data_IF_920034079524
#
_entry.id   IF_920034079524
#
_cell.length_a   1.000
_cell.length_b   1.000
_cell.length_c   1.000
_cell.angle_alpha   90.00
_cell.angle_beta   90.00
_cell.angle_gamma   90.00
#
_symmetry.space_group_name_H-M   'P 1'
#
loop_
_entity.id
_entity.type
_entity.pdbx_description
1 polymer ?
#
# COMPACT_ATOMS: atom_id res chain seq x y z
N UNK A 1 -1.45 69.56 -3.87
CA UNK A 1 -2.07 68.71 -2.55
C UNK A 1 -2.07 67.47 -3.23
N UNK A 2 -0.98 66.44 -2.09
CA UNK A 2 -1.70 64.87 -3.03
C UNK A 2 -2.36 64.33 -1.73
N UNK A 3 -3.35 63.13 -2.66
CA UNK A 3 -4.41 62.47 -2.13
C UNK A 3 -4.11 60.74 -2.59
N UNK A 4 -3.18 59.70 -2.81
CA UNK A 4 -3.66 59.10 -1.46
C UNK A 4 -3.88 58.17 -1.51
N UNK A 5 -2.97 57.16 -2.47
CA UNK A 5 -3.27 55.84 -2.95
C UNK A 5 -3.39 54.77 -1.80
N UNK A 6 -4.66 54.38 -1.34
CA UNK A 6 -4.79 53.70 -0.31
C UNK A 6 -4.11 51.86 -0.99
N UNK A 7 -2.98 51.27 -0.71
CA UNK A 7 -2.54 50.16 -1.28
C UNK A 7 -3.32 49.05 -0.33
N UNK A 8 -3.96 48.54 -0.32
CA UNK A 8 -4.55 47.47 0.05
C UNK A 8 -4.37 45.84 -0.84
N UNK A 9 -3.34 45.57 0.08
CA UNK A 9 -2.74 43.76 -0.42
C UNK A 9 -1.64 43.68 0.04
N UNK A 10 -1.29 42.73 0.30
CA UNK A 10 -2.42 41.20 0.89
C UNK A 10 -2.05 40.66 2.47
N UNK A 11 -3.01 40.15 3.09
CA UNK A 11 -3.16 39.39 3.90
C UNK A 11 -3.73 38.08 3.68
N UNK A 12 -2.75 37.35 2.39
CA UNK A 12 -3.23 35.66 1.74
C UNK A 12 -1.64 35.31 1.97
N UNK A 13 -0.83 35.05 3.12
CA UNK A 13 0.05 34.36 3.51
C UNK A 13 -0.46 33.37 4.49
N UNK A 14 -1.45 32.53 4.44
CA UNK A 14 -1.49 31.32 5.49
C UNK A 14 -1.93 30.09 5.13
N UNK A 15 -1.99 29.78 3.68
CA UNK A 15 -2.33 28.54 3.50
C UNK A 15 -1.34 27.83 2.40
N UNK A 16 0.28 27.86 3.32
CA UNK A 16 1.03 26.92 2.71
C UNK A 16 0.98 25.80 3.35
N UNK A 17 -0.08 25.54 3.08
CA UNK A 17 0.05 23.60 2.93
C UNK A 17 1.49 23.28 2.90
N UNK A 18 2.16 22.90 3.69
CA UNK A 18 2.95 21.84 3.17
C UNK A 18 2.57 20.95 2.57
N UNK A 19 2.83 20.87 1.30
CA UNK A 19 2.76 19.61 0.88
C UNK A 19 4.20 19.07 0.42
N UNK A 20 4.09 18.43 1.94
CA UNK A 20 4.90 16.92 1.76
C UNK A 20 4.42 15.74 0.39
N UNK A 21 5.44 15.98 -0.54
CA UNK A 21 5.23 15.01 -1.50
C UNK A 21 5.60 13.85 -0.89
N UNK A 22 4.70 13.09 -1.73
CA UNK A 22 4.95 11.30 -1.72
C UNK A 22 6.16 11.22 -1.14
N UNK A 23 6.82 10.73 -0.12
CA UNK A 23 8.14 9.86 0.05
C UNK A 23 8.34 8.52 -0.72
N UNK A 24 9.30 8.37 -1.43
CA UNK A 24 9.85 7.37 -2.52
C UNK A 24 10.83 6.06 -1.65
N UNK A 25 10.23 5.73 -0.99
CA UNK A 25 11.52 4.19 0.06
C UNK A 25 11.92 2.96 -1.05
N UNK A 26 13.25 3.52 -1.67
CA UNK A 26 14.18 2.14 -1.77
C UNK A 26 13.93 1.09 -1.56
N UNK A 27 12.93 0.25 -1.59
CA UNK A 27 12.36 -0.98 -0.90
C UNK A 27 12.14 -1.75 -1.92
N UNK A 28 12.33 -3.05 -2.44
CA UNK A 28 11.44 -4.20 -3.63
C UNK A 28 10.76 -5.23 -2.57
N UNK A 29 9.40 -4.71 -2.74
CA UNK A 29 8.76 -6.33 -1.74
C UNK A 29 9.53 -7.04 -2.15
N UNK A 30 10.15 -8.76 -1.53
CA UNK A 30 10.22 -9.62 -2.31
C UNK A 30 9.52 -10.98 -1.60
N UNK A 31 9.81 -11.67 -2.24
CA UNK A 31 8.81 -13.08 -1.70
C UNK A 31 9.36 -13.82 -0.69
N UNK A 32 8.55 -14.23 0.17
CA UNK A 32 9.77 -14.79 1.23
C UNK A 32 10.38 -15.95 1.03
N UNK A 33 11.39 -16.41 2.31
CA UNK A 33 12.16 -17.78 1.72
C UNK A 33 11.26 -18.61 0.91
N UNK A 34 12.60 -19.13 0.46
CA UNK A 34 11.98 -20.32 -0.95
C UNK A 34 11.89 -22.16 -0.36
N UNK A 35 12.22 -22.08 1.45
CA UNK A 35 12.10 -23.16 1.72
C UNK A 35 10.84 -23.01 2.42
N UNK A 36 9.74 -22.19 2.47
CA UNK A 36 8.28 -22.31 3.29
C UNK A 36 7.37 -23.07 2.23
N UNK A 37 7.24 -23.93 2.71
CA UNK A 37 6.15 -24.46 2.08
C UNK A 37 4.78 -23.66 1.89
N UNK A 38 4.28 -23.81 0.69
CA UNK A 38 2.98 -23.45 0.27
C UNK A 38 3.34 -21.95 0.12
N UNK A 39 4.47 -21.70 -0.06
CA UNK A 39 5.32 -19.83 -0.34
C UNK A 39 4.43 -19.23 -1.92
N UNK A 40 4.38 -19.97 -2.72
CA UNK A 40 3.13 -19.95 -3.49
C UNK A 40 2.44 -21.16 -4.04
N UNK A 41 1.16 -20.51 -4.06
CA UNK A 41 -0.05 -22.26 -4.64
C UNK A 41 -0.84 -21.12 -5.87
N UNK A 42 -1.77 -21.98 -6.36
CA UNK A 42 -2.51 -21.31 -7.05
C UNK A 42 -3.19 -20.02 -7.03
N UNK A 43 -3.80 -19.85 -5.53
CA UNK A 43 -3.92 -18.34 -5.52
C UNK A 43 -3.11 -17.52 -4.52
N UNK A 44 -2.24 -17.72 -3.87
CA UNK A 44 -1.76 -17.66 -2.90
C UNK A 44 -0.16 -17.13 -2.98
N UNK A 45 0.74 -16.31 -2.53
CA UNK A 45 2.01 -15.81 -2.07
C UNK A 45 2.48 -15.21 -0.77
N UNK A 46 3.68 -15.83 -0.69
CA UNK A 46 3.98 -15.24 0.98
C UNK A 46 5.35 -14.63 0.27
N UNK A 47 4.92 -13.43 0.93
CA UNK A 47 5.68 -11.96 0.92
C UNK A 47 6.90 -11.90 2.18
N UNK A 48 8.16 -11.45 2.25
CA UNK A 48 8.55 -11.16 3.47
C UNK A 48 7.93 -9.50 3.96
N UNK A 49 7.73 -9.29 5.44
CA UNK A 49 7.44 -8.74 5.82
C UNK A 49 8.07 -7.46 6.04
N UNK A 50 7.42 -5.78 5.63
CA UNK A 50 8.35 -4.73 5.58
C UNK A 50 8.80 -3.94 6.30
N UNK A 51 10.38 -4.71 7.45
CA UNK A 51 10.35 -4.65 8.77
C UNK A 51 11.77 -3.59 8.44
N UNK A 52 11.99 -2.87 9.14
CA UNK A 52 13.08 -1.49 8.54
C UNK A 52 12.70 -1.02 7.53
N UNK A 53 11.87 -1.13 6.88
CA UNK A 53 11.35 0.03 5.82
C UNK A 53 11.08 0.94 5.94
N UNK A 54 10.02 1.65 6.75
CA UNK A 54 9.24 2.67 7.54
C UNK A 54 9.88 3.46 8.11
N UNK A 55 10.95 3.56 8.51
CA UNK A 55 11.81 4.04 9.37
C UNK A 55 11.48 6.01 10.00
N UNK A 56 11.44 6.23 9.18
CA UNK A 56 11.01 8.15 8.61
C UNK A 56 9.88 8.52 10.11
N UNK A 57 9.99 9.36 10.92
CA UNK A 57 9.21 9.80 11.91
C UNK A 57 7.99 10.18 11.50
N UNK A 58 8.49 10.86 10.57
CA UNK A 58 6.53 11.27 9.36
C UNK A 58 5.61 10.50 9.52
N UNK A 59 6.01 9.00 9.47
CA UNK A 59 5.04 7.79 8.78
C UNK A 59 4.67 7.45 10.85
N UNK A 60 4.99 8.34 12.02
CA UNK A 60 4.21 8.16 12.78
C UNK A 60 2.85 7.68 12.88
N UNK A 61 2.13 6.68 13.28
CA UNK A 61 0.65 6.56 13.46
C UNK A 61 -0.01 6.36 11.60
N UNK A 62 0.78 6.18 10.35
CA UNK A 62 0.55 5.63 9.50
C UNK A 62 0.10 4.00 9.73
N UNK A 63 -0.84 4.17 8.67
CA UNK A 63 -1.32 2.00 8.64
C UNK A 63 -0.66 1.93 7.18
N UNK A 64 0.22 0.49 7.15
CA UNK A 64 0.93 0.07 5.97
C UNK A 64 -0.13 -1.16 4.78
N UNK A 65 -0.68 -0.49 4.30
CA UNK A 65 -0.97 -1.12 2.83
C UNK A 65 -0.41 -1.63 1.98
N UNK A 66 -0.91 -2.46 1.99
CA UNK A 66 -0.35 -3.32 0.56
C UNK A 66 -0.89 -3.39 -0.72
N UNK A 67 -0.75 -2.72 -1.93
CA UNK A 67 -1.49 -2.74 -2.87
C UNK A 67 -0.84 -4.37 -3.75
N UNK A 68 -1.87 -4.72 -4.74
CA UNK A 68 -1.52 -5.91 -5.49
C UNK A 68 -2.09 -5.46 -6.69
N UNK A 69 -1.55 -5.71 -7.50
CA UNK A 69 -1.59 -5.13 -8.99
C UNK A 69 -1.84 -6.42 -10.05
N UNK A 70 -2.54 -6.94 -11.18
CA UNK A 70 -2.19 -7.05 -12.20
C UNK A 70 -0.94 -6.78 -13.16
N UNK A 71 0.02 -7.22 -13.70
CA UNK A 71 0.87 -6.56 -14.43
C UNK A 71 1.50 -5.44 -13.84
N UNK A 72 2.43 -4.82 -14.60
CA UNK A 72 3.74 -3.76 -14.19
C UNK A 72 2.97 -2.76 -13.24
N UNK A 73 1.87 -2.30 -12.39
CA UNK A 73 1.53 -1.10 -11.77
C UNK A 73 1.38 -0.02 -11.95
N UNK A 74 2.11 0.39 -12.81
CA UNK A 74 2.42 1.64 -13.45
C UNK A 74 1.34 2.40 -13.37
N UNK A 75 0.34 2.23 -13.84
CA UNK A 75 -0.77 3.06 -13.64
C UNK A 75 -1.48 3.72 -12.68
N UNK A 76 -0.98 2.77 -11.45
CA UNK A 76 -1.35 2.63 -9.94
C UNK A 76 -1.46 4.48 -9.48
N UNK A 77 -2.89 4.92 -9.08
CA UNK A 77 -2.73 6.01 -8.28
C UNK A 77 -2.48 6.21 -6.63
N UNK A 78 -1.55 6.59 -6.08
CA UNK A 78 -1.34 6.14 -4.95
C UNK A 78 -2.30 7.04 -3.80
N UNK A 79 -2.82 8.15 -4.21
CA UNK A 79 -3.79 8.94 -3.76
C UNK A 79 -5.41 8.05 -3.40
N UNK A 80 -5.64 6.83 -4.07
CA UNK A 80 -6.63 5.90 -3.99
C UNK A 80 -6.49 5.64 -2.17
N UNK A 81 -7.75 5.71 -1.91
CA UNK A 81 -8.02 4.96 -0.63
C UNK A 81 -8.33 3.47 -0.41
N UNK A 82 -7.76 3.31 0.16
CA UNK A 82 -7.62 1.46 0.73
C UNK A 82 -9.60 1.42 0.92
N UNK A 83 -9.90 0.73 0.92
CA UNK A 83 -11.23 -0.29 -0.01
C UNK A 83 -12.56 0.93 -0.77
N UNK A 84 -11.68 1.84 -1.73
CA UNK A 84 -13.05 2.81 -2.60
C UNK A 84 -13.04 1.57 -3.55
N UNK A 85 -13.73 2.45 -4.54
CA UNK A 85 -14.41 1.46 -5.78
C UNK A 85 -12.91 1.45 -6.46
N UNK A 86 -12.08 2.19 -6.67
CA UNK A 86 -10.78 2.20 -7.42
C UNK A 86 -9.80 0.68 -6.49
N UNK A 87 -9.61 0.51 -5.37
CA UNK A 87 -8.89 -0.28 -4.74
C UNK A 87 -9.59 -1.56 -3.59
N UNK A 88 -10.96 -1.90 -4.46
CA UNK A 88 -12.14 -2.74 -4.00
C UNK A 88 -11.59 -4.33 -4.43
N UNK A 89 -11.34 -5.57 -3.72
CA UNK A 89 -11.26 -6.29 -3.99
C UNK A 89 -11.75 -7.20 -4.94
N UNK A 90 -13.27 -6.79 -4.94
CA UNK A 90 -14.70 -7.50 -5.29
C UNK A 90 -14.73 -6.97 -7.22
N UNK A 91 -13.74 -5.88 -7.36
CA UNK A 91 -13.57 -5.57 -8.58
C UNK A 91 -12.36 -6.34 -9.37
N UNK A 92 -11.48 -6.63 -8.71
CA UNK A 92 -10.25 -7.09 -9.33
C UNK A 92 -10.15 -8.37 -9.81
N UNK A 93 -9.60 -8.88 -10.92
CA UNK A 93 -8.71 -7.78 -11.42
C UNK A 93 -9.77 -6.89 -12.97
N UNK A 94 -10.90 -7.78 -13.06
CA UNK A 94 -11.35 -7.06 -14.31
C UNK A 94 -12.59 -6.18 -14.42
N UNK A 95 -12.91 -5.45 -13.24
CA UNK A 95 -12.81 -4.14 -13.17
C UNK A 95 -12.11 -3.03 -12.55
N UNK A 96 -11.00 -3.33 -11.67
CA UNK A 96 -10.24 -2.71 -11.28
C UNK A 96 -8.42 -4.13 -11.48
N UNK A 97 -7.34 -3.27 -12.18
CA UNK A 97 -6.36 -3.89 -12.17
C UNK A 97 -5.31 -4.28 -10.59
N UNK A 98 -6.10 -3.37 -9.90
CA UNK A 98 -5.63 -3.26 -8.18
C UNK A 98 -6.39 -3.72 -7.43
N UNK A 99 -6.36 -4.27 -5.84
CA UNK A 99 -6.66 -3.63 -5.36
C UNK A 99 -5.34 -3.49 -3.79
N UNK A 100 -6.41 -3.12 -2.76
CA UNK A 100 -5.69 -2.87 -1.17
C UNK A 100 -5.95 -3.75 -0.58
N UNK A 101 -5.05 -4.41 0.23
CA UNK A 101 -5.35 -5.15 1.69
C UNK A 101 -4.30 -5.22 2.46
N UNK A 102 -4.68 -6.10 3.24
CA UNK A 102 -3.67 -6.68 4.54
C UNK A 102 -3.11 -5.14 5.57
N UNK A 103 -3.80 -3.77 5.62
CA UNK A 103 -3.52 -2.94 6.35
C UNK A 103 -3.11 -3.18 7.95
N UNK A 104 -2.06 -2.89 8.01
CA UNK A 104 -1.84 -3.12 9.39
C UNK A 104 -0.61 -1.67 10.26
N UNK A 105 -0.88 -1.33 11.56
CA UNK A 105 0.07 -0.07 11.82
C UNK A 105 1.74 -0.61 11.56
N UNK A 106 1.87 0.58 11.61
CA UNK A 106 3.63 0.69 11.28
C UNK A 106 4.65 -0.72 12.80
N UNK A 107 4.15 -0.52 13.71
CA UNK A 107 4.44 -0.89 14.79
C UNK A 107 4.14 -3.08 15.12
N UNK A 108 3.34 -3.22 13.90
CA UNK A 108 3.70 -4.67 13.65
C UNK A 108 4.91 -5.06 12.75
N UNK A 109 5.57 -4.51 12.27
CA UNK A 109 6.82 -4.71 11.65
C UNK A 109 8.06 -4.17 12.35
N UNK A 110 8.13 -4.56 14.13
CA UNK A 110 9.43 -4.25 14.05
C UNK A 110 10.48 -4.72 13.27
N UNK A 111 12.44 -4.08 13.76
CA UNK A 111 13.05 -4.33 12.72
C UNK A 111 13.82 -5.93 13.56
N UNK A 112 13.83 -5.51 14.34
CA UNK A 112 13.79 -7.39 14.68
C UNK A 112 12.69 -7.84 15.15
N UNK A 113 12.16 -9.44 14.71
CA UNK A 113 11.45 -10.23 15.02
C UNK A 113 11.53 -10.54 16.33
N UNK A 114 10.67 -10.68 16.38
CA UNK A 114 10.67 -11.44 18.25
C UNK A 114 11.17 -13.35 18.10
N UNK A 115 11.55 -13.62 18.49
CA UNK A 115 12.32 -15.35 18.05
C UNK A 115 11.10 -16.09 18.40
N UNK A 116 11.02 -16.80 16.95
CA UNK A 116 10.29 -18.00 17.35
C UNK A 116 8.98 -17.65 16.13
N UNK A 117 9.17 -16.48 15.80
CA UNK A 117 7.43 -15.89 14.65
C UNK A 117 8.01 -15.83 13.66
N UNK A 118 7.42 -16.44 12.65
CA UNK A 118 7.39 -16.28 10.83
C UNK A 118 6.63 -14.95 10.62
N UNK A 119 7.60 -14.60 9.57
CA UNK A 119 7.69 -12.98 9.83
C UNK A 119 6.93 -12.76 8.14
N UNK A 120 6.11 -13.45 7.82
CA UNK A 120 5.58 -13.49 6.43
C UNK A 120 4.09 -12.90 5.99
N UNK A 121 3.80 -12.29 4.80
CA UNK A 121 2.55 -12.12 4.78
C UNK A 121 1.40 -12.78 3.52
N UNK A 122 1.15 -13.41 3.73
CA UNK A 122 0.32 -14.37 2.98
C UNK A 122 -0.69 -13.01 2.33
N UNK A 123 -0.73 -13.46 1.26
CA UNK A 123 -1.54 -12.79 0.27
C UNK A 123 -2.78 -13.72 -0.75
N UNK A 124 -3.78 -13.53 -0.45
CA UNK A 124 -4.93 -14.26 -0.74
C UNK A 124 -5.26 -15.25 -0.24
N UNK A 125 -5.67 -15.18 1.31
CA UNK A 125 -6.06 -16.02 2.41
C UNK A 125 -7.52 -16.02 2.85
N UNK A 126 -8.32 -14.99 2.56
CA UNK A 126 -9.40 -14.60 3.17
C UNK A 126 -10.67 -15.08 2.12
N UNK A 127 -10.90 -16.15 1.75
CA UNK A 127 -11.86 -16.87 1.02
C UNK A 127 -12.96 -16.29 1.28
N UNK A 128 -13.46 -16.38 3.12
CA UNK A 128 -14.69 -15.78 3.38
C UNK A 128 -14.91 -14.54 3.18
N UNK A 129 -14.35 -13.06 2.67
CA UNK A 129 -14.65 -12.10 2.40
C UNK A 129 -14.35 -11.81 0.77
N UNK A 130 -14.66 -12.95 -0.13
CA UNK A 130 -14.28 -12.86 -1.65
C UNK A 130 -15.30 -12.10 -2.51
N UNK A 131 -16.59 -12.41 -1.37
CA UNK A 131 -18.14 -11.94 -2.04
C UNK A 131 -18.51 -11.16 -1.43
N UNK A 132 -17.81 -10.68 -0.23
CA UNK A 132 -18.50 -9.81 0.75
C UNK A 132 -18.21 -8.22 0.27
N UNK A 133 -18.90 -7.71 -0.42
CA UNK A 133 -18.62 -5.50 -1.13
C UNK A 133 -18.93 -5.00 0.56
N UNK A 134 -19.30 -5.41 1.68
CA UNK A 134 -18.94 -5.02 2.88
C UNK A 134 -17.87 -5.06 3.59
N UNK A 135 -16.96 -5.69 2.93
CA UNK A 135 -15.20 -6.06 3.01
C UNK A 135 -14.22 -5.45 1.88
N UNK A 136 -14.50 -4.69 1.46
CA UNK A 136 -13.31 -4.17 0.15
C UNK A 136 -12.13 -4.43 0.24
N UNK A 137 -11.10 -4.33 1.72
CA UNK A 137 -9.97 -4.45 1.38
C UNK A 137 -9.83 -6.12 1.52
N UNK A 138 -10.55 -6.72 1.73
CA UNK A 138 -10.48 -8.26 1.64
C UNK A 138 -9.13 -8.86 1.03
N UNK A 139 -8.26 -9.20 2.10
CA UNK A 139 -7.48 -10.49 1.25
C UNK A 139 -7.84 -11.63 0.59
N UNK A 140 -8.33 -11.39 -0.28
CA UNK A 140 -9.48 -12.54 -0.80
C UNK A 140 -8.32 -12.73 -1.88
N UNK A 141 -8.68 -14.68 -2.32
CA UNK A 141 -8.05 -14.93 -3.41
C UNK A 141 -7.26 -14.64 -4.47
N UNK A 142 -6.08 -14.92 -4.85
CA UNK A 142 -5.63 -14.34 -6.28
C UNK A 142 -6.78 -15.40 -7.68
N UNK A 143 -7.01 -14.75 -8.64
CA UNK A 143 -8.00 -15.33 -9.31
C UNK A 143 -7.50 -16.36 -10.60
N UNK A 144 -5.84 -15.54 -10.84
CA UNK A 144 -4.94 -16.35 -12.10
C UNK A 144 -3.97 -16.66 -11.67
N UNK A 145 -3.44 -17.08 -12.51
CA UNK A 145 -1.22 -17.13 -12.29
C UNK A 145 -0.84 -15.63 -12.10
N UNK A 146 -1.09 -14.67 -12.78
CA UNK A 146 -0.75 -13.57 -12.79
C UNK A 146 0.05 -13.19 -14.27
N UNK A 147 1.08 -12.47 -14.31
CA UNK A 147 1.80 -11.84 -13.52
C UNK A 147 1.37 -10.53 -12.42
N UNK A 148 1.68 -10.68 -11.25
CA UNK A 148 1.03 -9.87 -9.89
C UNK A 148 2.53 -9.03 -10.05
N UNK A 149 2.42 -7.99 -9.22
CA UNK A 149 3.03 -6.68 -8.58
C UNK A 149 2.51 -6.36 -7.27
N UNK A 150 3.46 -6.12 -6.41
CA UNK A 150 2.83 -5.47 -5.18
C UNK A 150 3.75 -4.32 -4.71
N UNK A 151 3.49 -3.25 -4.24
CA UNK A 151 4.49 -2.57 -3.18
C UNK A 151 3.41 -2.09 -1.97
N UNK A 152 4.28 -1.49 -1.25
CA UNK A 152 3.87 -1.17 0.04
C UNK A 152 3.38 0.85 -0.33
N UNK A 153 1.97 1.12 1.03
CA UNK A 153 2.10 2.31 1.19
C UNK A 153 1.80 2.75 2.64
N UNK A 154 2.24 3.30 2.94
CA UNK A 154 2.32 4.19 4.27
C UNK A 154 0.95 5.17 4.25
N UNK A 155 -0.20 5.34 4.57
CA UNK A 155 -1.20 5.85 4.67
C UNK A 155 -1.63 6.48 6.01
N UNK A 156 -1.69 7.80 6.24
CA UNK A 156 -2.47 8.04 7.13
C UNK A 156 -3.71 9.26 7.22
N UNK A 157 -4.63 9.70 8.23
CA UNK A 157 -5.92 10.35 8.06
C UNK A 157 -6.03 11.28 6.65
N UNK A 158 -4.47 12.12 6.71
CA UNK A 158 -4.18 13.03 5.37
C UNK A 158 -3.63 12.88 4.00
N UNK A 159 -3.35 11.21 3.85
CA UNK A 159 -3.18 10.76 2.83
C UNK A 159 -2.22 9.61 2.87
N UNK A 160 -1.56 9.53 1.24
CA UNK A 160 -0.35 8.94 1.25
C UNK A 160 0.87 9.49 2.06
N UNK A 161 1.55 9.14 2.51
CA UNK A 161 3.10 9.44 2.98
C UNK A 161 4.34 9.07 2.21
N UNK A 162 4.38 7.43 2.42
CA UNK A 162 5.19 7.45 1.01
C UNK A 162 4.61 6.15 1.10
N UNK A 163 5.38 5.83 -0.51
CA UNK A 163 5.58 4.13 -0.65
C UNK A 163 7.20 3.36 -1.66
N UNK A 164 7.03 2.40 -1.51
CA UNK A 164 7.99 1.50 -1.89
C UNK A 164 7.90 1.70 -3.58
N UNK A 165 8.99 0.72 -4.04
CA UNK A 165 9.04 0.19 -5.34
C UNK A 165 8.21 -0.51 -5.94
N UNK A 166 7.74 -1.13 -7.12
CA UNK A 166 7.26 -2.79 -7.05
C UNK A 166 7.94 -3.55 -6.99
N UNK A 167 7.71 -4.59 -6.65
CA UNK A 167 8.47 -5.62 -6.56
C UNK A 167 9.01 -6.42 -8.23
N UNK A 168 9.47 -7.33 -8.17
CA UNK A 168 9.47 -8.27 -9.39
C UNK A 168 8.35 -8.85 -9.93
N UNK A 169 7.99 -9.68 -10.95
CA UNK A 169 6.73 -10.24 -11.20
C UNK A 169 6.71 -11.54 -10.49
N UNK A 170 5.29 -11.48 -9.95
CA UNK A 170 4.91 -12.77 -9.01
C UNK A 170 4.16 -13.66 -9.76
N UNK A 171 4.49 -15.02 -10.20
CA UNK A 171 3.62 -15.96 -10.99
C UNK A 171 3.14 -17.07 -10.21
N UNK A 172 1.85 -17.06 -10.39
CA UNK A 172 1.40 -18.02 -9.34
C UNK A 172 1.55 -19.55 -10.26
N UNK A 173 1.44 -20.94 -9.01
CA UNK A 173 1.30 -22.08 -9.71
C UNK A 173 0.14 -22.90 -10.68
#
# INVERSE_FOLDING_TARGET
>A
RHAGTCTMLPLLLLLLATAHGLDRVAYEPTLASSDLGGRITASTFLLEQPRCVFLNPNYTGAVIWLVVAESDGSNFNNSLKPGSPGTAYQSFPGGNPFYMTLGTNLQQYPCTPNPGNITVLRVGTETSCAKDPMRPTCNGPLPSPGPYRVKFLAINGSGPLADTVWSEDITLR
#
